data_IF_104404258579
#
_entry.id   IF_104404258579
#
_cell.length_a   1.000
_cell.length_b   1.000
_cell.length_c   1.000
_cell.angle_alpha   90.00
_cell.angle_beta   90.00
_cell.angle_gamma   90.00
#
_symmetry.space_group_name_H-M   'P 1'
#
loop_
_entity.id
_entity.type
_entity.pdbx_description
1 polymer ?
#
# COMPACT_ATOMS: atom_id res chain seq x y z
N UNK A 1 15.98 13.81 39.55
CA UNK A 1 15.21 12.96 38.67
C UNK A 1 16.03 13.43 36.83
N UNK A 2 16.61 12.24 36.17
CA UNK A 2 17.41 12.53 35.51
C UNK A 2 16.71 12.45 34.35
N UNK A 3 16.42 13.56 33.11
CA UNK A 3 15.77 13.57 31.94
C UNK A 3 16.73 12.68 31.26
N UNK A 4 16.31 11.04 30.64
CA UNK A 4 17.05 10.65 29.77
C UNK A 4 16.49 11.55 28.30
N UNK A 5 17.68 11.56 27.47
CA UNK A 5 17.88 11.76 26.11
C UNK A 5 17.70 11.00 25.63
N UNK A 6 16.30 10.91 24.98
CA UNK A 6 15.95 9.78 23.67
C UNK A 6 17.14 10.14 22.18
N UNK A 7 18.23 9.75 22.36
CA UNK A 7 18.92 9.72 21.21
C UNK A 7 18.06 9.02 19.88
N UNK A 8 17.09 9.96 19.36
CA UNK A 8 16.17 9.54 18.10
C UNK A 8 17.92 9.71 17.11
N UNK A 9 18.80 8.93 17.25
CA UNK A 9 19.31 8.33 16.13
C UNK A 9 18.44 8.18 15.20
N UNK A 10 18.41 9.33 14.04
CA UNK A 10 17.65 9.79 12.71
C UNK A 10 18.83 8.85 12.02
N UNK A 11 17.80 7.50 11.89
CA UNK A 11 18.64 6.41 10.86
C UNK A 11 17.95 7.25 9.62
N UNK A 12 18.50 7.91 8.74
CA UNK A 12 17.86 8.14 7.85
C UNK A 12 16.90 6.66 6.81
N UNK A 13 15.48 6.87 6.21
CA UNK A 13 14.81 5.94 6.07
C UNK A 13 15.43 5.37 4.73
N UNK A 14 16.62 5.35 4.43
CA UNK A 14 16.90 5.08 3.17
C UNK A 14 16.39 5.45 1.67
N UNK A 15 15.10 6.55 2.09
CA UNK A 15 14.48 7.14 0.92
C UNK A 15 15.02 8.12 0.62
N UNK A 16 15.26 8.02 -1.11
CA UNK A 16 16.47 9.14 -1.73
C UNK A 16 15.55 10.14 -2.27
N UNK A 17 15.62 11.18 -2.40
CA UNK A 17 14.69 12.41 -2.91
C UNK A 17 13.86 12.22 -3.87
N UNK A 18 14.07 11.36 -4.93
CA UNK A 18 13.55 10.35 -6.14
C UNK A 18 12.53 9.53 -5.55
N UNK A 19 12.74 9.42 -4.96
CA UNK A 19 11.55 7.96 -3.30
C UNK A 19 10.40 8.62 -3.45
N UNK A 20 10.82 10.35 -2.78
CA UNK A 20 9.35 11.03 -2.29
C UNK A 20 9.22 12.05 -3.94
N UNK A 21 9.74 11.91 -5.28
CA UNK A 21 9.16 12.47 -5.94
C UNK A 21 7.67 11.70 -6.53
N UNK A 22 7.45 12.36 -6.46
CA UNK A 22 5.67 11.59 -7.23
C UNK A 22 6.01 11.85 -8.42
N UNK A 23 5.42 10.49 -8.93
CA UNK A 23 5.42 9.77 -10.41
C UNK A 23 5.01 10.90 -11.12
N UNK A 24 4.92 10.93 -12.41
CA UNK A 24 4.25 12.48 -13.21
C UNK A 24 3.03 11.41 -13.36
N UNK A 25 2.91 9.85 -13.01
CA UNK A 25 1.22 9.63 -13.26
C UNK A 25 0.97 9.16 -14.69
N UNK A 26 0.71 7.80 -14.97
CA UNK A 26 1.05 7.33 -16.78
C UNK A 26 -0.62 7.33 -16.29
N UNK A 27 -1.13 8.14 -17.34
CA UNK A 27 -3.12 8.21 -17.95
C UNK A 27 -3.13 6.77 -18.50
N UNK A 28 -4.12 5.54 -17.72
CA UNK A 28 -3.98 4.35 -18.05
C UNK A 28 -5.66 4.47 -18.51
N UNK A 29 -6.15 3.67 -19.60
CA UNK A 29 -7.23 3.59 -20.04
C UNK A 29 -8.47 2.52 -19.31
N UNK A 30 -9.71 2.56 -19.10
CA UNK A 30 -10.38 1.49 -18.86
C UNK A 30 -10.66 0.83 -19.73
N UNK A 31 -10.60 -0.42 -19.06
CA UNK A 31 -11.11 -1.75 -19.84
C UNK A 31 -12.17 -2.80 -19.25
N UNK A 32 -13.35 -2.84 -19.89
CA UNK A 32 -14.33 -3.81 -18.95
C UNK A 32 -13.82 -4.88 -19.01
N UNK A 33 -13.02 -5.63 -19.36
CA UNK A 33 -12.75 -7.18 -19.52
C UNK A 33 -11.78 -6.91 -17.83
N UNK A 34 -10.97 -5.84 -17.62
CA UNK A 34 -10.65 -6.20 -16.27
C UNK A 34 -11.00 -5.80 -15.31
N UNK A 35 -12.19 -4.60 -15.53
CA UNK A 35 -13.05 -4.26 -14.33
C UNK A 35 -13.70 -6.09 -13.99
N UNK A 36 -14.58 -6.44 -14.67
CA UNK A 36 -15.02 -7.44 -14.47
C UNK A 36 -14.34 -8.59 -13.90
N UNK A 37 -12.89 -9.19 -14.66
CA UNK A 37 -12.23 -9.79 -13.61
C UNK A 37 -11.58 -9.27 -11.95
N UNK A 38 -11.42 -8.47 -11.91
CA UNK A 38 -11.67 -7.89 -10.69
C UNK A 38 -12.78 -7.70 -9.60
N UNK A 39 -13.70 -7.39 -10.53
CA UNK A 39 -14.73 -7.64 -9.38
C UNK A 39 -15.08 -9.56 -8.78
N UNK A 40 -15.10 -10.00 -10.26
CA UNK A 40 -14.90 -12.21 -9.85
C UNK A 40 -13.82 -12.04 -8.83
N UNK A 41 -12.47 -11.53 -8.55
CA UNK A 41 -11.53 -11.85 -7.80
C UNK A 41 -11.72 -11.09 -6.20
N UNK A 42 -12.94 -10.06 -6.49
CA UNK A 42 -12.96 -9.19 -5.16
C UNK A 42 -14.20 -10.29 -4.39
N UNK A 43 -15.12 -10.78 -5.13
CA UNK A 43 -16.08 -11.55 -4.47
C UNK A 43 -15.24 -13.07 -3.94
N UNK A 44 -14.52 -13.47 -4.47
CA UNK A 44 -13.31 -14.93 -3.93
C UNK A 44 -12.70 -14.25 -2.91
N UNK A 45 -11.78 -13.40 -2.67
CA UNK A 45 -11.39 -12.93 -1.94
C UNK A 45 -12.69 -12.29 -0.27
N UNK A 46 -13.90 -12.06 -0.72
CA UNK A 46 -14.73 -11.76 0.38
C UNK A 46 -15.23 -12.88 0.99
N UNK A 47 -15.51 -14.48 0.17
CA UNK A 47 -16.10 -15.38 0.54
C UNK A 47 -15.16 -16.47 1.50
N UNK A 48 -13.38 -15.97 0.50
CA UNK A 48 -12.85 -16.77 1.45
C UNK A 48 -12.17 -16.63 2.70
N UNK A 49 -12.82 -14.83 2.78
CA UNK A 49 -12.60 -14.43 4.29
C UNK A 49 -13.34 -14.38 4.81
N UNK A 50 -14.78 -14.97 4.77
CA UNK A 50 -15.94 -15.32 5.84
C UNK A 50 -15.47 -16.24 5.94
N UNK A 51 -14.91 -17.66 4.91
CA UNK A 51 -14.75 -18.98 5.89
C UNK A 51 -13.52 -18.94 6.76
N UNK A 52 -12.62 -17.98 6.37
CA UNK A 52 -11.75 -18.08 7.90
C UNK A 52 -12.38 -17.07 9.09
N UNK A 53 -13.07 -16.41 9.08
CA UNK A 53 -13.60 -16.39 10.17
C UNK A 53 -14.60 -17.19 11.16
N UNK A 54 -15.52 -18.01 10.74
CA UNK A 54 -16.20 -19.28 11.19
C UNK A 54 -15.33 -20.38 12.12
#
# INVERSE_FOLDING_TARGET
MKREKYNNEEHPDGLTKTDLEQSAGVDVEYSAAVADEDDREALERAEAADERQM
#
